data_IF_610778254189
#
_entry.id   IF_610778254189
#
_cell.length_a   1.000
_cell.length_b   1.000
_cell.length_c   1.000
_cell.angle_alpha   90.00
_cell.angle_beta   90.00
_cell.angle_gamma   90.00
#
_symmetry.space_group_name_H-M   'P 1'
#
loop_
_entity.id
_entity.type
_entity.pdbx_description
1 polymer ?
#
# COMPACT_ATOMS: atom_id res chain seq x y z
N UNK A 1 12.02 1.38 -20.19
CA UNK A 1 11.93 1.55 -19.85
C UNK A 1 12.05 1.58 -19.02
N UNK A 2 11.90 1.52 -18.59
CA UNK A 2 11.51 1.61 -17.74
C UNK A 2 12.24 1.93 -16.66
N UNK A 3 11.93 2.11 -16.73
CA UNK A 3 12.44 2.27 -15.65
C UNK A 3 12.39 2.68 -15.16
N UNK A 4 12.29 2.84 -14.57
CA UNK A 4 12.47 3.48 -14.15
C UNK A 4 13.20 3.01 -12.99
N UNK A 5 13.82 2.66 -13.00
CA UNK A 5 14.50 3.17 -11.76
C UNK A 5 14.62 3.43 -11.50
N UNK A 6 14.78 3.56 -10.22
CA UNK A 6 15.65 4.43 -9.52
C UNK A 6 16.29 4.15 -9.05
N UNK A 7 17.83 4.55 -9.79
CA UNK A 7 19.12 3.67 -9.46
C UNK A 7 19.36 4.02 -7.68
N UNK A 8 18.61 5.24 -7.50
CA UNK A 8 19.02 5.37 -6.25
C UNK A 8 18.22 4.73 -5.24
N UNK A 9 18.00 3.47 -5.29
CA UNK A 9 17.03 2.76 -4.47
C UNK A 9 17.81 2.12 -3.06
N UNK A 10 17.63 2.10 -2.30
CA UNK A 10 18.24 1.95 -1.17
C UNK A 10 17.75 0.01 -0.97
N UNK A 11 18.73 -0.45 -0.85
CA UNK A 11 18.40 -2.01 -0.61
C UNK A 11 17.96 -2.28 0.61
N UNK A 12 17.88 -1.35 1.64
CA UNK A 12 16.98 -1.55 2.75
C UNK A 12 15.44 -1.18 2.36
N UNK A 13 15.38 -1.22 1.31
CA UNK A 13 14.02 -0.67 1.18
C UNK A 13 13.17 -1.57 0.83
N UNK A 14 13.67 -2.39 -0.03
CA UNK A 14 13.34 -3.63 -0.33
C UNK A 14 13.01 -4.58 0.82
N UNK A 15 13.61 -4.68 1.84
CA UNK A 15 13.35 -5.63 3.14
C UNK A 15 12.33 -4.70 3.68
N UNK A 16 12.27 -3.78 3.85
CA UNK A 16 11.35 -2.98 4.55
C UNK A 16 9.41 -3.04 3.89
N UNK A 17 9.28 -3.47 2.26
CA UNK A 17 8.69 -3.21 1.58
C UNK A 17 8.11 -4.52 1.65
N UNK A 18 8.97 -5.38 1.50
CA UNK A 18 8.73 -7.42 1.35
C UNK A 18 8.10 -7.78 2.80
N UNK A 19 8.13 -7.25 4.06
CA UNK A 19 7.41 -7.05 5.40
C UNK A 19 6.51 -6.50 5.58
N UNK A 20 6.53 -4.79 5.03
CA UNK A 20 5.00 -4.63 4.73
C UNK A 20 3.55 -5.09 4.00
N UNK A 21 4.42 -6.16 2.66
CA UNK A 21 3.79 -6.99 1.70
C UNK A 21 3.03 -8.11 2.62
N UNK A 22 3.74 -8.59 3.48
CA UNK A 22 3.76 -9.40 4.62
C UNK A 22 2.47 -9.44 5.40
N UNK A 23 2.26 -8.21 5.51
CA UNK A 23 1.33 -7.84 7.13
C UNK A 23 2.20 -6.98 8.31
N UNK A 24 3.60 -7.12 7.91
CA UNK A 24 4.23 -6.17 8.98
C UNK A 24 3.76 -4.98 9.03
N UNK A 25 3.28 -3.88 9.49
CA UNK A 25 3.06 -2.71 9.85
C UNK A 25 3.46 -1.96 11.09
N UNK A 26 4.34 -2.55 11.73
CA UNK A 26 4.87 -2.05 13.22
C UNK A 26 6.11 -1.24 12.66
N UNK A 27 5.95 -0.23 13.41
CA UNK A 27 7.22 0.51 12.85
C UNK A 27 8.62 0.34 13.77
N UNK A 28 8.18 -0.12 15.10
CA UNK A 28 9.57 -0.94 15.99
C UNK A 28 10.18 -1.94 15.43
N UNK A 29 9.50 -2.65 14.39
CA UNK A 29 9.73 -4.20 14.19
C UNK A 29 10.37 -3.82 12.77
N UNK A 30 10.27 -3.24 11.97
CA UNK A 30 10.89 -2.69 10.02
C UNK A 30 12.26 -1.74 10.73
N UNK A 31 11.85 -1.03 11.72
CA UNK A 31 12.98 -0.53 12.08
C UNK A 31 14.49 -0.93 12.42
N UNK A 32 14.18 -2.21 13.12
CA UNK A 32 14.65 -3.28 13.80
C UNK A 32 15.41 -4.44 12.66
N UNK A 33 14.89 -4.61 11.48
CA UNK A 33 15.03 -5.14 9.91
C UNK A 33 15.89 -4.24 9.30
N UNK A 34 16.19 -3.08 9.67
CA UNK A 34 17.19 -2.22 8.56
C UNK A 34 17.93 -1.45 10.03
N UNK A 35 17.76 -2.54 11.13
CA UNK A 35 19.01 -1.56 11.95
C UNK A 35 19.24 0.07 12.53
N UNK A 36 17.66 0.58 12.58
CA UNK A 36 17.16 2.09 12.95
C UNK A 36 16.90 2.16 13.66
N UNK A 37 16.71 3.00 14.46
CA UNK A 37 15.93 3.65 15.40
C UNK A 37 14.40 3.81 14.91
N UNK A 38 13.09 3.70 15.91
CA UNK A 38 11.82 4.01 15.19
C UNK A 38 11.83 5.64 14.72
N UNK A 39 12.41 6.06 15.24
CA UNK A 39 12.50 8.15 14.75
C UNK A 39 13.57 7.97 13.75
N UNK A 40 14.32 7.73 13.18
CA UNK A 40 15.24 7.48 12.49
C UNK A 40 14.71 6.70 11.01
N UNK A 41 13.67 5.67 11.65
CA UNK A 41 13.53 4.73 10.44
C UNK A 41 11.82 5.77 9.77
N UNK A 42 11.20 6.38 10.67
CA UNK A 42 10.39 7.15 10.31
C UNK A 42 10.75 8.62 9.00
N UNK A 43 12.22 9.02 9.48
CA UNK A 43 12.40 9.85 8.76
C UNK A 43 13.24 9.26 7.22
N UNK A 44 13.70 8.08 7.60
CA UNK A 44 14.29 7.62 6.49
C UNK A 44 13.35 7.14 5.61
N UNK A 45 12.15 6.40 5.94
CA UNK A 45 10.94 6.15 5.47
C UNK A 45 10.46 6.82 4.67
N UNK A 46 10.09 8.52 4.99
CA UNK A 46 9.73 9.08 4.47
C UNK A 46 9.94 9.96 2.92
N UNK A 47 12.13 9.60 3.55
CA UNK A 47 12.55 10.50 1.89
C UNK A 47 12.59 9.42 1.11
N UNK A 48 13.08 8.31 1.17
CA UNK A 48 12.62 6.88 0.52
C UNK A 48 11.25 6.51 -0.60
N UNK A 49 10.23 6.82 0.07
CA UNK A 49 8.73 6.58 -0.26
C UNK A 49 7.88 7.75 -0.65
N UNK A 50 8.30 9.33 0.24
CA UNK A 50 7.38 10.33 0.22
C UNK A 50 6.25 10.35 0.96
N UNK A 51 6.13 8.69 1.63
CA UNK A 51 5.10 8.74 2.24
C UNK A 51 5.38 8.45 3.85
N UNK A 52 4.44 8.80 5.13
CA UNK A 52 4.64 7.89 6.23
C UNK A 52 4.20 6.43 6.52
N UNK A 53 4.84 5.82 6.93
CA UNK A 53 4.36 4.10 6.78
C UNK A 53 3.19 3.79 7.38
N UNK A 54 2.18 4.53 7.32
CA UNK A 54 0.93 4.45 7.62
C UNK A 54 0.42 4.90 6.50
N UNK A 55 0.67 5.80 5.99
CA UNK A 55 -0.48 6.13 4.65
C UNK A 55 0.44 4.84 3.66
N UNK A 56 1.84 4.63 3.92
CA UNK A 56 2.16 3.61 2.78
C UNK A 56 1.11 2.09 2.81
N UNK A 57 1.45 1.71 4.17
CA UNK A 57 0.83 0.38 4.34
C UNK A 57 -0.75 0.99 4.43
N UNK A 58 -1.80 1.64 4.75
CA UNK A 58 -2.86 1.98 3.87
C UNK A 58 -3.29 1.94 2.46
N UNK A 59 -2.13 2.31 1.93
CA UNK A 59 -1.82 2.37 0.20
C UNK A 59 -1.90 0.90 -0.33
N UNK A 60 -1.14 0.14 0.05
CA UNK A 60 -1.33 -1.28 0.01
C UNK A 60 -2.02 -1.68 0.10
N UNK A 61 -3.29 -1.68 1.13
CA UNK A 61 -3.85 -2.59 1.62
C UNK A 61 -5.55 -2.00 0.40
N UNK A 62 -4.75 -0.82 -0.06
CA UNK A 62 -6.17 -0.17 -0.62
C UNK A 62 -6.27 -0.61 -2.55
N UNK A 63 -4.67 -0.88 -2.67
CA UNK A 63 -4.13 -1.43 -4.34
C UNK A 63 -4.66 -2.78 -3.96
N UNK A 64 -4.44 -3.98 -2.84
CA UNK A 64 -4.63 -4.82 -2.97
C UNK A 64 -6.07 -5.51 -2.98
N UNK A 65 -6.77 -4.41 -1.93
CA UNK A 65 -8.44 -4.53 -2.72
C UNK A 65 -8.81 -4.22 -3.98
N UNK A 66 -8.36 -3.53 -4.73
CA UNK A 66 -8.36 -3.67 -5.77
C UNK A 66 -8.25 -4.89 -6.69
N UNK A 67 -7.09 -5.55 -6.80
CA UNK A 67 -6.63 -6.51 -6.95
C UNK A 67 -7.46 -7.90 -7.18
N UNK A 68 -7.90 -7.92 -5.63
CA UNK A 68 -9.41 -8.38 -5.01
C UNK A 68 -11.05 -8.51 -6.08
N UNK A 69 -10.73 -6.95 -6.25
CA UNK A 69 -12.64 -6.89 -6.94
C UNK A 69 -12.15 -7.28 -8.21
N UNK A 70 -10.84 -7.00 -9.09
CA UNK A 70 -10.51 -7.31 -10.51
C UNK A 70 -10.69 -9.46 -10.55
N UNK A 71 -10.37 -9.62 -9.37
CA UNK A 71 -10.62 -11.29 -9.22
C UNK A 71 -12.30 -11.66 -9.09
N UNK A 72 -12.88 -10.69 -8.70
CA UNK A 72 -14.05 -11.13 -9.09
C UNK A 72 -14.73 -10.81 -7.94
N UNK A 73 -14.28 -10.79 -6.04
CA UNK A 73 -14.86 -10.13 -4.87
C UNK A 73 -15.82 -9.08 -5.43
N UNK A 74 -16.82 -9.54 -4.68
CA UNK A 74 -17.38 -7.87 -4.39
C UNK A 74 -17.07 -7.19 -3.05
N UNK A 75 -17.77 -5.71 -3.69
CA UNK A 75 -16.68 -4.37 -2.80
C UNK A 75 -17.28 -5.05 -1.14
N UNK A 76 -17.93 -5.41 -0.60
CA UNK A 76 -17.75 -6.10 0.83
C UNK A 76 -16.66 -6.88 0.89
N UNK A 77 -16.94 -8.18 0.69
CA UNK A 77 -15.55 -8.95 0.51
C UNK A 77 -14.24 -8.79 0.53
N UNK A 78 -14.30 -7.89 -0.75
CA UNK A 78 -12.83 -6.69 -0.68
C UNK A 78 -12.37 -6.11 0.15
N UNK A 79 -13.28 -5.57 0.94
CA UNK A 79 -13.19 -4.36 1.87
C UNK A 79 -12.65 -4.99 3.07
N UNK A 80 -13.43 -6.31 3.74
CA UNK A 80 -13.28 -7.25 4.75
C UNK A 80 -11.73 -7.88 4.81
N UNK A 81 -11.46 -8.29 3.12
CA UNK A 81 -10.07 -8.98 3.14
C UNK A 81 -8.90 -7.58 3.57
N UNK A 82 -9.28 -6.77 3.30
CA UNK A 82 -8.00 -5.56 3.79
C UNK A 82 -8.32 -5.03 5.18
N UNK A 83 -9.20 -5.61 5.81
CA UNK A 83 -9.32 -5.15 7.14
C UNK A 83 -10.63 -3.87 7.32
N UNK A 84 -11.45 -3.40 6.81
CA UNK A 84 -12.23 -2.82 6.68
C UNK A 84 -13.40 -3.19 6.72
N UNK A 85 -14.03 -2.75 7.82
CA UNK A 85 -15.38 -3.10 8.78
C UNK A 85 -16.49 -3.26 7.47
N UNK A 86 -16.83 -2.13 6.83
CA UNK A 86 -17.69 -2.01 5.71
C UNK A 86 -17.38 -1.22 5.11
N UNK A 87 -18.24 -1.55 3.53
CA UNK A 87 -17.15 -0.96 2.35
C UNK A 87 -17.54 0.21 1.86
N UNK A 88 -18.38 1.32 2.95
CA UNK A 88 -18.69 2.53 3.01
C UNK A 88 -17.30 2.88 3.55
N UNK A 89 -17.06 2.69 4.26
CA UNK A 89 -15.71 3.21 4.50
C UNK A 89 -14.55 2.55 4.19
N UNK A 90 -14.69 1.58 3.20
CA UNK A 90 -13.90 1.50 2.81
C UNK A 90 -13.41 2.13 1.32
N UNK A 91 -14.68 2.35 1.05
CA UNK A 91 -14.69 3.88 -0.35
C UNK A 91 -14.58 4.75 -0.08
N UNK A 92 -14.77 5.39 1.17
CA UNK A 92 -14.41 6.70 1.71
C UNK A 92 -12.75 7.16 1.82
N UNK A 93 -12.09 6.10 2.24
CA UNK A 93 -10.97 6.02 2.75
C UNK A 93 -10.27 6.03 1.79
N UNK A 94 -10.50 5.18 0.49
CA UNK A 94 -10.48 4.78 -0.64
C UNK A 94 -9.99 6.10 -1.78
N UNK A 95 -11.51 6.77 -1.70
CA UNK A 95 -11.00 8.08 -2.16
C UNK A 95 -10.13 9.09 -1.73
N UNK A 96 -10.29 8.86 -0.37
CA UNK A 96 -9.39 10.29 0.08
C UNK A 96 -8.31 10.06 -0.29
N UNK A 97 -7.89 9.11 -0.11
CA UNK A 97 -6.19 8.70 -0.67
C UNK A 97 -5.82 8.58 -1.94
N UNK A 98 -6.19 8.34 -2.18
CA UNK A 98 -6.07 8.32 -3.95
C UNK A 98 -6.93 8.90 -5.07
N UNK A 99 -7.41 9.67 -4.46
CA UNK A 99 -8.25 10.93 -5.46
C UNK A 99 -9.63 10.08 -6.84
N UNK A 100 -9.86 9.03 -6.16
CA UNK A 100 -11.24 8.45 -7.04
C UNK A 100 -11.77 6.69 -6.56
N UNK A 101 -12.50 6.48 -6.61
CA UNK A 101 -13.64 5.70 -5.78
C UNK A 101 -13.08 4.17 -6.50
N UNK A 102 -13.05 2.84 -5.46
CA UNK A 102 -12.75 1.69 -6.01
C UNK A 102 -13.22 1.53 -7.23
N UNK A 103 -14.63 1.76 -7.78
CA UNK A 103 -14.98 1.28 -9.05
C UNK A 103 -13.94 1.84 -10.25
N UNK A 104 -13.75 3.05 -10.29
CA UNK A 104 -13.43 3.10 -10.93
C UNK A 104 -11.57 3.49 -11.19
N UNK A 105 -11.25 2.79 -10.17
CA UNK A 105 -9.93 2.20 -9.88
C UNK A 105 -9.72 0.73 -10.73
N UNK A 106 -11.13 0.12 -10.63
CA UNK A 106 -11.42 -1.07 -11.16
C UNK A 106 -11.41 -1.03 -12.68
N UNK A 107 -11.97 -0.07 -13.16
CA UNK A 107 -12.37 0.29 -14.75
C UNK A 107 -10.57 0.14 -15.27
N UNK A 108 -10.22 1.11 -14.59
CA UNK A 108 -8.70 1.56 -15.00
C UNK A 108 -7.87 -0.09 -15.11
N UNK A 109 -7.67 -0.54 -14.33
CA UNK A 109 -6.79 -1.85 -14.15
C UNK A 109 -7.71 -2.76 -15.23
N UNK A 110 -8.91 -2.96 -15.40
CA UNK A 110 -9.84 -4.11 -16.50
C UNK A 110 -8.54 -3.51 -18.21
N UNK A 111 -8.90 -1.95 -17.99
CA UNK A 111 -8.41 -1.66 -20.05
C UNK A 111 -7.13 -1.76 -19.78
N UNK A 112 -6.09 -1.59 -18.99
CA UNK A 112 -4.87 -1.97 -18.70
C UNK A 112 -4.90 -3.89 -19.49
N UNK A 113 -5.39 -4.63 -18.74
CA UNK A 113 -5.72 -5.97 -18.69
C UNK A 113 -5.88 -6.41 -20.37
N UNK A 114 -6.82 -5.22 -20.61
CA UNK A 114 -7.54 -5.59 -22.14
C UNK A 114 -6.44 -5.47 -22.86
#
# INVERSE_FOLDING_TARGET
MGVIDLPTTDPRLAVVSAAVHSGSVRRDQLAALVHLSPTRFSHWFVEQTGLPLRSYAKWLRLTHAVQLLASGLSMTDAAHAVGFSDSAHFSRTFRALLGIDPSSALAEVRLQEG
#
